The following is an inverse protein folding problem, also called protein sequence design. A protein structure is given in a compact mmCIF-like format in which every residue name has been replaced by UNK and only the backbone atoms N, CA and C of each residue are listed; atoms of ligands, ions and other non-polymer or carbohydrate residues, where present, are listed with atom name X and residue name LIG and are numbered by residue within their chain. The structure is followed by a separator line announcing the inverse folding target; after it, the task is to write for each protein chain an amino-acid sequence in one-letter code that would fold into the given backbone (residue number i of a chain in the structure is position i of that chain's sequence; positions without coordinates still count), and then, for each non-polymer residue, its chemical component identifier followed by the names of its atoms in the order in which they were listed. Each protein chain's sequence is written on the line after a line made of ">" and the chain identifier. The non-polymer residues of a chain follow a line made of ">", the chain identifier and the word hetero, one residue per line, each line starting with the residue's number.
data_IF_146230648729
#
_entry.id   IF_146230648729
#
_cell.length_a   1.000
_cell.length_b   1.000
_cell.length_c   1.000
_cell.angle_alpha   90.00
_cell.angle_beta   90.00
_cell.angle_gamma   90.00
#
_symmetry.space_group_name_H-M   'P 1'
#
loop_
_entity.id
_entity.type
_entity.pdbx_description
1 polymer ?
#
# COMPACT_ATOMS: atom_id res chain seq x y z
N UNK A 1 15.28 -7.46 -9.14
CA UNK A 1 14.96 -7.05 -7.79
C UNK A 1 14.41 -5.46 -8.23
N UNK A 2 13.52 -5.55 -7.22
CA UNK A 2 12.93 -4.14 -7.54
C UNK A 2 13.35 -3.54 -5.94
N UNK A 3 13.16 -2.26 -6.30
CA UNK A 3 13.46 -1.42 -5.30
C UNK A 3 12.09 -1.47 -4.26
N UNK A 4 12.18 -1.87 -2.94
CA UNK A 4 11.49 -1.67 -1.61
C UNK A 4 10.99 -0.01 -1.35
N UNK A 5 9.72 0.48 -1.21
CA UNK A 5 9.90 2.10 -0.53
C UNK A 5 10.49 2.06 0.69
N UNK A 6 11.28 3.31 0.83
CA UNK A 6 11.46 3.34 2.21
C UNK A 6 10.49 3.70 3.31
N UNK A 7 10.29 2.32 3.99
CA UNK A 7 9.00 2.76 5.52
C UNK A 7 9.26 3.75 6.31
N UNK A 8 10.42 4.00 6.84
CA UNK A 8 10.83 5.09 7.92
C UNK A 8 10.70 6.50 7.67
N UNK A 9 11.40 7.15 6.62
CA UNK A 9 10.73 8.35 5.79
C UNK A 9 9.52 8.43 4.41
N UNK A 10 9.54 8.09 3.43
CA UNK A 10 8.72 7.95 2.53
C UNK A 10 7.47 7.78 2.80
N UNK A 11 7.49 6.49 3.60
CA UNK A 11 6.44 5.64 4.00
C UNK A 11 5.51 6.61 5.14
N UNK A 12 6.15 7.40 5.85
CA UNK A 12 5.32 8.55 6.61
C UNK A 12 4.95 9.60 5.87
N UNK A 13 5.58 10.26 4.93
CA UNK A 13 4.89 11.09 4.15
C UNK A 13 3.66 10.18 3.60
N UNK A 14 3.49 9.51 3.06
CA UNK A 14 2.72 8.70 2.31
C UNK A 14 1.47 8.45 3.60
N UNK A 15 1.48 7.91 4.69
CA UNK A 15 0.82 8.01 5.64
C UNK A 15 0.08 9.36 5.91
N UNK A 16 1.08 10.71 6.31
CA UNK A 16 0.72 11.78 6.44
C UNK A 16 -0.63 12.45 5.38
N UNK A 17 0.41 12.31 4.16
CA UNK A 17 -0.67 12.44 2.75
C UNK A 17 -2.25 12.12 2.95
N UNK A 18 -1.93 10.31 3.41
CA UNK A 18 -3.41 9.78 3.33
C UNK A 18 -4.44 9.92 4.58
N UNK A 19 -4.26 10.36 5.50
CA UNK A 19 -4.62 11.05 6.63
C UNK A 19 -5.30 12.43 6.70
N UNK A 20 -4.23 13.43 5.99
CA UNK A 20 -4.88 14.68 5.58
C UNK A 20 -5.70 15.22 4.44
N UNK A 21 -5.41 14.11 3.22
CA UNK A 21 -6.17 13.93 2.33
C UNK A 21 -7.81 13.32 2.26
N UNK A 22 -7.91 12.54 3.41
CA UNK A 22 -9.20 12.03 3.90
C UNK A 22 -9.78 13.29 5.19
N UNK A 23 -9.03 13.86 5.36
CA UNK A 23 -9.58 15.29 6.43
C UNK A 23 -10.22 16.00 5.75
N UNK A 24 -9.67 16.26 4.81
CA UNK A 24 -10.31 17.69 3.88
C UNK A 24 -10.89 16.96 2.90
N UNK A 25 -11.16 15.89 2.07
CA UNK A 25 -12.34 15.35 1.31
C UNK A 25 -12.57 14.14 2.01
N UNK A 26 -13.52 13.45 2.97
CA UNK A 26 -13.92 12.14 3.18
C UNK A 26 -14.15 11.63 1.93
N UNK A 27 -13.82 10.59 1.62
CA UNK A 27 -14.04 9.78 0.83
C UNK A 27 -12.79 9.51 -1.08
N UNK A 28 -11.94 10.56 -0.37
CA UNK A 28 -11.11 10.83 -1.77
C UNK A 28 -10.77 9.25 -1.86
N UNK A 29 -10.49 8.78 -2.96
CA UNK A 29 -9.49 7.60 -3.67
C UNK A 29 -8.15 7.77 -4.02
N UNK A 30 -7.49 7.17 -3.19
CA UNK A 30 -6.02 7.47 -3.17
C UNK A 30 -5.53 6.01 -3.80
N UNK A 31 -4.36 6.16 -4.12
CA UNK A 31 -3.73 4.92 -5.09
C UNK A 31 -2.09 5.62 -5.47
N UNK A 32 -1.53 4.31 -5.91
CA UNK A 32 0.42 4.54 -5.88
C UNK A 32 0.55 3.91 -7.29
N UNK A 33 1.37 4.45 -7.85
CA UNK A 33 2.02 4.15 -9.19
C UNK A 33 3.26 3.68 -9.21
N UNK A 34 4.12 3.64 -10.14
CA UNK A 34 5.53 3.33 -10.25
C UNK A 34 6.19 1.29 -9.61
N UNK A 35 7.09 1.45 -9.41
CA UNK A 35 7.68 0.31 -9.16
C UNK A 35 7.45 -0.81 -8.24
N UNK A 36 7.54 0.84 -6.78
CA UNK A 36 7.15 -0.11 -5.76
C UNK A 36 5.30 -0.52 -5.31
N UNK A 37 4.35 -0.15 -6.62
CA UNK A 37 3.35 -0.56 -6.86
C UNK A 37 3.48 -2.33 -7.13
N UNK A 38 4.47 -2.96 -7.34
CA UNK A 38 4.79 -4.12 -7.73
C UNK A 38 5.35 -4.81 -6.81
N UNK A 39 5.89 -4.69 -5.37
CA UNK A 39 6.69 -5.26 -4.72
C UNK A 39 5.80 -5.13 -3.32
N UNK A 40 6.16 -6.33 -2.49
CA UNK A 40 4.97 -7.14 -1.99
C UNK A 40 5.45 -6.08 -0.38
N UNK A 41 6.34 -5.95 -0.35
CA UNK A 41 6.52 -4.68 1.19
C UNK A 41 6.07 -3.62 0.95
N UNK A 42 6.35 -2.91 0.30
CA UNK A 42 5.60 -1.67 -0.19
C UNK A 42 4.02 -1.87 -0.19
N UNK A 43 3.82 -2.49 -1.00
CA UNK A 43 2.07 -3.20 -1.16
C UNK A 43 1.77 -3.20 0.30
N UNK A 44 2.15 -4.18 1.32
CA UNK A 44 2.03 -4.57 2.70
C UNK A 44 2.13 -2.42 3.23
N UNK A 45 2.83 -1.73 2.98
CA UNK A 45 2.72 -0.70 4.18
C UNK A 45 2.07 0.08 2.88
N UNK A 46 1.57 0.45 1.98
CA UNK A 46 0.18 1.11 1.05
C UNK A 46 -0.76 0.79 2.04
N UNK A 47 -1.32 -0.66 1.70
CA UNK A 47 -2.49 -1.16 2.57
C UNK A 47 -2.69 -0.63 3.94
N UNK A 48 -1.74 -0.38 4.70
CA UNK A 48 -1.81 0.00 6.09
C UNK A 48 -1.87 1.62 6.13
N UNK A 49 -1.21 1.94 5.09
CA UNK A 49 -1.52 3.86 4.84
C UNK A 49 -3.15 3.77 4.60
N UNK A 50 -3.66 2.96 4.29
CA UNK A 50 -4.79 3.00 4.12
C UNK A 50 -5.24 3.55 2.21
N UNK A 51 -4.39 3.21 1.30
CA UNK A 51 -4.84 3.20 0.12
C UNK A 51 -5.32 1.96 -0.61
N UNK A 52 -6.37 2.98 -1.56
CA UNK A 52 -7.32 2.38 -2.32
C UNK A 52 -7.08 1.18 -3.20
N UNK A 53 -5.72 1.48 -3.98
CA UNK A 53 -5.49 0.71 -5.25
C UNK A 53 -3.76 1.12 -5.33
N UNK A 54 -3.33 -0.40 -5.96
CA UNK A 54 -2.24 0.24 -6.34
C UNK A 54 -1.62 -0.16 -7.97
N UNK A 55 -1.02 0.12 -8.35
CA UNK A 55 -0.71 0.27 -10.40
C UNK A 55 0.58 -0.07 -10.27
N UNK A 56 1.06 -1.34 -11.11
CA UNK A 56 1.48 -1.87 -11.63
C UNK A 56 2.17 -2.32 -13.10
N UNK A 57 3.23 -2.91 -13.80
CA UNK A 57 3.76 -2.92 -15.05
C UNK A 57 2.59 -4.64 -14.88
N UNK A 58 1.93 -4.75 -16.61
CA UNK A 58 1.20 -5.87 -16.86
C UNK A 58 1.77 -6.64 -16.22
N UNK A 59 3.05 -7.49 -16.07
CA UNK A 59 3.50 -8.76 -15.84
C UNK A 59 3.56 -8.47 -14.22
N UNK A 60 3.47 -7.69 -13.28
CA UNK A 60 3.48 -7.59 -11.61
C UNK A 60 2.47 -7.84 -11.40
N UNK A 61 1.47 -7.68 -12.15
CA UNK A 61 -0.45 -7.87 -11.71
C UNK A 61 -0.15 -9.24 -10.71
N UNK A 62 -0.20 -10.22 -11.24
CA UNK A 62 -0.61 -11.65 -10.31
C UNK A 62 0.54 -11.17 -9.24
N UNK A 63 1.58 -10.98 -8.78
CA UNK A 63 2.51 -10.55 -7.97
C UNK A 63 1.37 -9.51 -6.74
N UNK A 64 1.51 -8.22 -7.18
CA UNK A 64 0.72 -7.10 -6.61
C UNK A 64 -0.62 -7.45 -5.91
N UNK A 65 -1.55 -8.91 -6.97
CA UNK A 65 -2.61 -9.15 -6.48
C UNK A 65 -2.85 -10.40 -4.95
N UNK A 66 -1.35 -11.14 -5.35
CA UNK A 66 -1.04 -11.77 -4.23
C UNK A 66 -0.98 -11.19 -2.79
N UNK A 67 0.14 -9.99 -2.99
CA UNK A 67 0.81 -9.46 -2.10
C UNK A 67 -0.59 -8.46 -1.48
N UNK A 68 -1.44 -7.94 -1.68
CA UNK A 68 -2.43 -7.46 -1.24
C UNK A 68 -3.29 -8.18 -0.49
N UNK A 69 -3.91 -9.79 -1.50
CA UNK A 69 -4.73 -10.12 -0.65
C UNK A 69 -3.68 -10.93 1.39
N UNK A 70 -2.37 -11.06 0.95
CA UNK A 70 -1.88 -11.32 2.19
C UNK A 70 -1.96 -10.04 2.91
N UNK A 71 -1.26 -9.14 2.20
CA UNK A 71 -1.41 -7.99 3.43
C UNK A 71 -2.72 -7.74 4.28
N UNK A 72 -3.84 -8.30 3.78
CA UNK A 72 -5.12 -8.02 4.37
C UNK A 72 -5.70 -8.78 5.37
N UNK A 73 -5.21 -10.15 4.56
CA UNK A 73 -4.99 -11.41 5.69
C UNK A 73 -4.26 -11.78 6.85
N UNK A 74 -2.93 -11.26 6.86
CA UNK A 74 -1.77 -11.02 8.15
C UNK A 74 -2.33 -10.03 8.74
N UNK A 75 -2.87 -8.89 8.34
CA UNK A 75 -3.38 -7.85 9.35
C UNK A 75 -4.52 -8.43 10.22
N UNK A 76 -5.48 -9.04 9.52
CA UNK A 76 -6.31 -9.52 10.74
C UNK A 76 -6.32 -10.60 11.76
N UNK A 77 -4.90 -11.26 11.57
CA UNK A 77 -4.11 -12.31 12.37
C UNK A 77 -3.66 -11.51 13.81
N UNK A 78 -3.81 -10.05 13.61
CA UNK A 78 -3.52 -9.30 15.11
C UNK A 78 -4.51 -9.24 15.99
N UNK A 79 -5.72 -9.61 15.63
CA UNK A 79 -7.30 -9.41 16.50
C UNK A 79 -7.23 -11.01 16.94
N UNK A 80 -6.64 -12.04 16.76
CA UNK A 80 -6.86 -13.29 16.85
C UNK A 80 -5.76 -13.96 18.35
N UNK A 81 -5.23 -13.42 18.92
CA UNK A 81 -4.36 -13.61 19.48
C UNK A 81 -4.67 -13.13 21.01
#
# INVERSE_FOLDING_TARGET
>A
PFETIDQVGVGELVKIASARGRKAKRGIKLGVCGEHGGDPESIGLFYRAGLDYVSCSPYRIPIARLAAAQAIIGGNNSETK
#
